data_IF_660641449092
#
_entry.id   IF_660641449092
#
_cell.length_a   1.000
_cell.length_b   1.000
_cell.length_c   1.000
_cell.angle_alpha   90.00
_cell.angle_beta   90.00
_cell.angle_gamma   90.00
#
_symmetry.space_group_name_H-M   'P 1'
#
loop_
_entity.id
_entity.type
_entity.pdbx_description
1 polymer ?
#
# COMPACT_ATOMS: atom_id res chain seq x y z
N UNK A 1 -9.43 16.88 -3.19
CA UNK A 1 -10.61 15.65 -2.53
C UNK A 1 -10.60 14.99 -4.33
N UNK A 2 -10.93 13.66 -4.26
CA UNK A 2 -11.35 13.09 -5.18
C UNK A 2 -12.11 13.59 -6.71
N UNK A 3 -11.37 13.61 -7.61
CA UNK A 3 -12.79 14.67 -8.52
C UNK A 3 -12.40 13.63 -9.59
N UNK A 4 -14.46 13.62 -9.85
CA UNK A 4 -14.40 12.66 -11.33
C UNK A 4 -13.77 13.45 -12.16
N UNK A 5 -13.40 13.54 -13.39
CA UNK A 5 -12.98 13.63 -14.61
C UNK A 5 -13.47 13.38 -15.88
N UNK A 6 -14.17 13.96 -16.60
CA UNK A 6 -14.92 14.26 -18.22
C UNK A 6 -14.65 12.65 -18.25
N UNK A 7 -13.13 11.88 -18.39
CA UNK A 7 -13.28 11.29 -18.69
C UNK A 7 -13.72 10.19 -18.17
N UNK A 8 -13.71 9.96 -16.68
CA UNK A 8 -14.28 8.83 -16.28
C UNK A 8 -15.86 8.78 -16.22
N UNK A 9 -16.61 9.98 -16.43
CA UNK A 9 -17.89 9.84 -16.80
C UNK A 9 -18.37 9.23 -17.59
N UNK A 10 -17.54 8.80 -18.68
CA UNK A 10 -17.83 7.71 -19.63
C UNK A 10 -17.40 6.70 -19.80
N UNK A 11 -16.89 5.76 -18.41
CA UNK A 11 -16.66 4.90 -18.25
C UNK A 11 -17.63 3.73 -17.58
N UNK A 12 -17.75 2.79 -18.17
CA UNK A 12 -18.76 1.53 -17.58
C UNK A 12 -18.97 1.44 -15.88
N UNK A 13 -17.88 2.23 -15.34
CA UNK A 13 -18.35 2.74 -13.89
C UNK A 13 -18.51 4.38 -13.16
N UNK A 14 -18.02 4.85 -14.29
CA UNK A 14 -19.07 5.72 -14.26
C UNK A 14 -18.15 7.02 -13.51
N UNK A 15 -18.83 8.19 -12.58
CA UNK A 15 -18.71 9.01 -11.47
C UNK A 15 -19.50 8.28 -10.22
N UNK A 16 -20.33 7.66 -10.19
CA UNK A 16 -21.19 7.31 -9.02
C UNK A 16 -20.44 7.38 -7.39
N UNK A 17 -19.14 6.93 -7.96
CA UNK A 17 -18.55 6.57 -6.39
C UNK A 17 -18.11 7.76 -5.69
N UNK A 18 -17.57 8.41 -6.84
CA UNK A 18 -17.09 9.93 -6.42
C UNK A 18 -17.82 10.98 -5.76
N UNK A 19 -18.96 10.52 -6.32
CA UNK A 19 -20.01 11.39 -5.93
C UNK A 19 -20.37 11.24 -4.83
N UNK A 20 -20.92 9.75 -4.50
CA UNK A 20 -20.96 9.52 -3.21
C UNK A 20 -20.27 9.94 -2.16
N UNK A 21 -18.67 9.61 -2.57
CA UNK A 21 -17.90 9.52 -1.50
C UNK A 21 -17.71 11.28 -1.15
N UNK A 22 -17.86 12.28 -2.06
CA UNK A 22 -18.03 13.99 -1.99
C UNK A 22 -19.15 14.05 -0.97
N UNK A 23 -20.70 13.53 -1.30
CA UNK A 23 -21.47 13.69 -0.62
C UNK A 23 -21.46 13.48 1.08
N UNK A 24 -21.11 12.09 1.31
CA UNK A 24 -20.31 11.57 2.83
C UNK A 24 -19.59 12.22 2.89
N UNK A 25 -18.39 12.92 2.30
CA UNK A 25 -17.75 13.76 3.26
C UNK A 25 -17.84 15.23 3.71
N UNK A 26 -19.25 15.75 2.41
CA UNK A 26 -19.44 16.85 2.71
C UNK A 26 -20.27 17.15 4.51
N UNK A 27 -20.42 15.76 4.61
CA UNK A 27 -21.50 16.09 5.86
C UNK A 27 -20.75 15.54 7.02
N UNK A 28 -19.53 14.82 6.79
CA UNK A 28 -18.49 13.88 8.03
C UNK A 28 -17.96 14.90 8.94
N UNK A 29 -18.14 15.36 10.23
CA UNK A 29 -17.55 16.18 10.96
C UNK A 29 -16.14 15.62 11.07
N UNK A 30 -15.80 17.34 10.73
CA UNK A 30 -14.18 17.46 10.92
C UNK A 30 -13.26 17.65 12.39
N UNK A 31 -12.61 16.84 12.96
CA UNK A 31 -11.62 16.69 13.84
C UNK A 31 -10.60 17.80 13.76
N UNK A 32 -10.39 17.93 14.98
CA UNK A 32 -8.63 19.03 14.91
C UNK A 32 -8.10 17.97 15.28
N UNK A 33 -6.99 18.35 14.13
CA UNK A 33 -5.62 17.76 13.80
C UNK A 33 -4.44 18.49 14.05
N UNK A 34 -3.28 18.31 14.37
CA UNK A 34 -1.87 19.07 14.54
C UNK A 34 -2.17 20.14 12.98
N UNK A 35 -1.32 21.25 13.47
CA UNK A 35 -0.67 22.07 11.93
C UNK A 35 -0.40 21.84 10.77
N UNK A 36 0.80 20.67 11.43
CA UNK A 36 1.70 19.81 10.49
C UNK A 36 1.32 18.09 10.22
N UNK A 37 0.10 18.12 10.34
CA UNK A 37 -0.80 16.64 10.25
C UNK A 37 -0.47 16.17 8.83
N UNK A 38 -0.27 17.32 7.43
CA UNK A 38 -0.06 16.69 6.51
C UNK A 38 1.30 17.08 5.72
N UNK A 39 2.26 17.21 6.86
CA UNK A 39 3.93 17.17 6.65
C UNK A 39 4.31 15.95 6.48
N UNK A 40 4.82 16.23 5.79
CA UNK A 40 5.96 14.52 5.40
C UNK A 40 6.14 13.86 6.63
N UNK A 41 6.25 12.44 7.12
CA UNK A 41 6.52 12.03 8.45
C UNK A 41 8.22 11.97 8.31
N UNK A 42 8.91 12.64 9.22
CA UNK A 42 10.49 12.72 9.52
C UNK A 42 10.44 11.72 10.78
N UNK A 43 11.63 10.55 10.86
CA UNK A 43 11.96 9.64 11.54
C UNK A 43 12.99 9.18 11.47
N UNK A 44 13.85 8.71 12.57
CA UNK A 44 15.20 7.65 12.74
C UNK A 44 14.75 6.55 13.44
N UNK A 45 13.30 6.27 13.70
CA UNK A 45 13.28 4.60 13.84
C UNK A 45 13.11 3.60 13.17
N UNK A 46 14.08 2.81 13.38
CA UNK A 46 14.10 1.37 12.39
C UNK A 46 12.73 0.90 12.01
N UNK A 47 12.42 1.28 10.30
CA UNK A 47 11.43 1.57 9.75
C UNK A 47 11.29 -0.53 8.60
N UNK A 48 10.35 -0.90 8.77
CA UNK A 48 9.98 -1.86 7.34
C UNK A 48 8.54 -1.84 6.95
N UNK A 49 8.55 -1.19 5.61
CA UNK A 49 7.85 -1.18 4.42
C UNK A 49 7.21 -2.05 3.70
N UNK A 50 5.89 -2.27 3.83
CA UNK A 50 5.76 -3.73 2.80
C UNK A 50 4.55 -3.26 1.61
N UNK A 51 5.09 -3.51 0.48
CA UNK A 51 4.49 -3.37 -0.31
C UNK A 51 3.81 -3.81 -1.80
N UNK A 52 3.19 -4.29 -2.37
CA UNK A 52 2.80 -5.44 -3.36
C UNK A 52 3.30 -4.24 -4.67
N UNK A 53 3.56 -5.55 -5.40
CA UNK A 53 4.23 -4.78 -6.73
C UNK A 53 2.56 -4.13 -7.54
N UNK A 54 1.28 -4.52 -7.40
CA UNK A 54 0.71 -4.35 -8.24
C UNK A 54 -0.53 -4.41 -7.42
N UNK A 55 -0.56 -3.66 -6.02
CA UNK A 55 -1.29 -2.84 -4.90
C UNK A 55 -1.95 -1.18 -5.81
N UNK A 56 -3.27 -1.47 -5.98
CA UNK A 56 -4.37 -0.59 -6.32
C UNK A 56 -4.95 0.37 -5.64
N UNK A 57 -4.21 0.18 -4.05
CA UNK A 57 -4.95 0.62 -3.43
C UNK A 57 -3.95 1.93 -2.36
N UNK A 58 -3.07 1.05 -2.20
CA UNK A 58 -1.57 1.80 -1.85
C UNK A 58 -0.67 1.40 -2.32
N UNK A 59 0.09 2.20 -3.74
CA UNK A 59 0.53 1.35 -4.50
C UNK A 59 2.08 1.85 -3.75
N UNK A 60 3.52 0.92 -4.62
CA UNK A 60 4.55 1.42 -3.97
C UNK A 60 5.16 2.77 -4.40
N UNK A 61 4.86 3.14 -5.26
CA UNK A 61 4.90 5.12 -4.94
C UNK A 61 4.67 5.56 -3.88
N UNK A 62 3.81 5.01 -2.64
CA UNK A 62 3.78 5.88 -2.17
C UNK A 62 4.66 5.53 -0.98
N UNK A 63 5.13 4.30 -0.72
CA UNK A 63 5.96 3.71 -0.01
C UNK A 63 7.20 5.00 0.06
N UNK A 64 7.21 4.96 -1.31
CA UNK A 64 8.58 5.60 -1.73
C UNK A 64 8.69 7.03 -1.33
N UNK A 65 7.45 7.39 -1.40
CA UNK A 65 7.60 8.79 -0.78
C UNK A 65 7.41 8.99 0.68
N UNK A 66 7.24 7.92 1.44
CA UNK A 66 7.23 7.57 2.72
C UNK A 66 8.61 7.49 3.06
N UNK A 67 9.50 6.65 2.44
CA UNK A 67 10.93 5.96 2.33
C UNK A 67 11.65 7.56 2.61
N UNK A 68 11.93 8.44 1.79
CA UNK A 68 12.38 9.77 1.45
C UNK A 68 12.10 10.48 3.22
N UNK A 69 11.45 10.37 3.92
CA UNK A 69 11.78 10.77 5.24
C UNK A 69 11.74 9.94 6.31
N UNK A 70 12.72 8.76 6.05
CA UNK A 70 13.10 7.91 7.09
C UNK A 70 14.52 7.50 7.23
N UNK A 71 14.79 7.96 8.43
CA UNK A 71 16.59 7.81 8.07
C UNK A 71 17.17 6.12 8.81
N UNK A 72 16.55 5.50 8.89
CA UNK A 72 16.72 3.98 8.76
C UNK A 72 15.60 2.70 8.62
N UNK A 73 15.35 3.07 7.22
CA UNK A 73 13.85 2.00 6.67
C UNK A 73 14.32 1.46 5.50
N UNK A 74 14.07 -0.20 4.88
CA UNK A 74 13.75 -0.38 3.92
C UNK A 74 12.13 -1.29 3.54
N UNK A 75 12.37 -0.99 2.67
CA UNK A 75 11.17 -0.91 1.68
C UNK A 75 11.51 -2.28 1.04
N UNK A 76 10.53 -3.36 1.13
CA UNK A 76 10.27 -4.64 0.45
C UNK A 76 9.62 -4.55 -0.35
N UNK A 77 9.34 -5.10 -1.68
CA UNK A 77 8.23 -4.83 -2.77
C UNK A 77 7.93 -6.58 -2.87
N UNK A 78 6.63 -7.04 -3.06
CA UNK A 78 6.80 -8.16 -2.92
C UNK A 78 6.18 -8.54 -4.64
N UNK A 79 7.18 -9.65 -5.32
CA UNK A 79 6.34 -8.95 -6.48
C UNK A 79 5.69 -9.83 -6.88
N UNK A 80 4.85 -9.57 -7.97
CA UNK A 80 3.47 -10.06 -8.56
C UNK A 80 2.23 -9.55 -7.49
N UNK A 81 2.64 -9.44 -6.28
CA UNK A 81 1.45 -9.62 -5.43
C UNK A 81 0.94 -8.22 -5.44
N UNK A 82 -0.78 -8.19 -4.88
CA UNK A 82 -1.54 -6.72 -4.47
C UNK A 82 -1.53 -6.54 -3.06
N UNK A 83 -2.68 -5.57 -2.98
CA UNK A 83 -2.75 -5.35 -1.52
C UNK A 83 -2.77 -6.42 -0.36
N UNK A 84 -2.02 -5.72 0.78
CA UNK A 84 -1.85 -6.57 1.71
C UNK A 84 -1.00 -7.93 2.23
N UNK A 85 0.47 -7.30 1.35
CA UNK A 85 1.40 -8.82 1.06
C UNK A 85 1.82 -8.79 2.74
N UNK A 86 1.67 -8.88 3.99
CA UNK A 86 2.42 -9.16 5.18
C UNK A 86 2.10 -10.58 5.28
N UNK A 87 1.07 -11.55 4.56
CA UNK A 87 1.06 -13.03 4.88
C UNK A 87 1.88 -13.63 3.62
N UNK A 88 2.31 -13.16 2.39
CA UNK A 88 2.55 -13.41 1.31
C UNK A 88 4.25 -13.92 1.47
N UNK A 89 3.80 -16.02 1.33
CA UNK A 89 5.03 -16.46 1.09
C UNK A 89 6.03 -16.87 2.70
N UNK A 90 7.83 -15.86 2.72
CA UNK A 90 8.08 -15.35 3.69
C UNK A 90 8.40 -14.57 3.93
N UNK A 91 6.86 -13.53 3.60
CA UNK A 91 6.99 -12.17 4.64
C UNK A 91 6.70 -12.62 5.97
N UNK A 92 5.76 -12.83 6.48
CA UNK A 92 5.64 -13.55 8.17
C UNK A 92 6.98 -13.13 9.09
N UNK A 93 7.93 -14.69 8.54
CA UNK A 93 9.17 -14.28 8.93
C UNK A 93 10.48 -13.29 8.83
N UNK A 94 10.11 -12.63 7.82
CA UNK A 94 11.14 -11.50 7.88
C UNK A 94 10.11 -10.01 8.90
N UNK A 95 8.92 -10.30 8.96
CA UNK A 95 8.44 -9.37 9.51
C UNK A 95 8.64 -9.20 11.17
N UNK A 96 8.54 -11.11 11.62
CA UNK A 96 9.03 -11.35 13.07
C UNK A 96 10.40 -11.42 13.26
N UNK A 97 11.55 -11.25 12.24
CA UNK A 97 13.01 -10.63 12.60
C UNK A 97 13.09 -9.52 12.55
N UNK A 98 12.15 -8.54 12.19
CA UNK A 98 12.80 -7.20 11.80
C UNK A 98 12.18 -7.33 13.46
N UNK A 99 11.00 -7.46 14.14
CA UNK A 99 10.63 -6.86 15.25
C UNK A 99 11.52 -7.47 16.68
N UNK A 100 12.06 -8.65 16.18
CA UNK A 100 13.01 -8.97 17.43
C UNK A 100 14.32 -8.92 16.76
N UNK A 101 14.81 -8.08 16.14
CA UNK A 101 16.34 -7.10 15.57
C UNK A 101 15.54 -6.00 14.61
N UNK A 102 15.38 -4.93 14.85
CA UNK A 102 15.03 -3.98 14.21
C UNK A 102 16.51 -3.15 13.25
N UNK A 103 16.80 -4.28 12.41
CA UNK A 103 17.79 -3.57 11.37
C UNK A 103 17.31 -3.92 10.53
N UNK A 104 16.74 -2.80 9.86
CA UNK A 104 16.33 -3.31 8.45
C UNK A 104 16.86 -3.47 7.01
N UNK A 105 18.02 -2.92 7.17
CA UNK A 105 18.97 -2.94 5.84
C UNK A 105 20.05 -4.58 6.10
N UNK A 106 20.01 -4.99 7.02
CA UNK A 106 20.48 -6.55 7.39
C UNK A 106 19.15 -7.49 7.34
N UNK A 107 18.06 -7.68 6.74
CA UNK A 107 17.26 -8.25 6.68
C UNK A 107 17.40 -9.12 5.24
N UNK A 108 18.03 -10.42 5.14
CA UNK A 108 18.17 -11.48 3.76
C UNK A 108 16.60 -11.54 3.68
N UNK A 109 16.04 -10.89 2.30
CA UNK A 109 14.84 -10.64 2.02
C UNK A 109 14.69 -11.88 0.57
N UNK A 110 15.39 -12.40 0.37
CA UNK A 110 16.12 -13.13 -0.68
C UNK A 110 14.99 -14.26 -1.16
N UNK A 111 14.26 -14.85 0.02
CA UNK A 111 13.09 -15.66 0.12
C UNK A 111 12.09 -15.28 -0.53
N UNK A 112 11.58 -13.74 -1.11
CA UNK A 112 10.74 -12.87 -1.52
C UNK A 112 10.60 -13.37 -3.36
N UNK A 113 12.01 -13.67 -3.77
CA UNK A 113 12.28 -13.76 -4.88
C UNK A 113 11.51 -15.12 -5.97
N UNK A 114 10.82 -15.90 -4.52
CA UNK A 114 9.96 -17.13 -4.51
C UNK A 114 8.53 -17.15 -4.68
N UNK A 115 8.18 -15.63 -4.42
CA UNK A 115 6.60 -15.42 -4.98
C UNK A 115 6.32 -15.55 -6.33
N UNK A 116 5.33 -16.07 -6.53
CA UNK A 116 4.51 -16.14 -7.98
C UNK A 116 3.75 -15.00 -7.80
N UNK A 117 3.30 -14.32 -8.74
CA UNK A 117 2.31 -13.60 -9.11
C UNK A 117 0.80 -14.09 -8.59
N UNK A 118 -0.28 -12.95 -8.19
CA UNK A 118 -1.23 -13.94 -8.06
C UNK A 118 -2.09 -14.14 -9.14
N UNK A 119 -2.90 -14.93 -9.41
CA UNK A 119 -3.55 -15.39 -10.75
C UNK A 119 -4.80 -14.39 -10.77
N UNK A 120 -4.57 -13.46 -12.09
CA UNK A 120 -6.08 -12.80 -12.00
C UNK A 120 -7.35 -13.62 -12.15
N UNK A 121 -8.50 -13.04 -11.87
CA UNK A 121 -9.57 -13.63 -11.92
C UNK A 121 -10.19 -13.64 -13.33
N UNK A 122 -10.63 -14.90 -13.54
CA UNK A 122 -10.63 -15.04 -15.31
C UNK A 122 -12.97 -14.83 -14.96
N UNK A 123 -13.17 -15.28 -13.99
CA UNK A 123 -14.58 -15.33 -14.00
C UNK A 123 -14.85 -14.81 -12.47
N UNK A 124 -16.26 -14.90 -12.47
CA UNK A 124 -16.53 -14.81 -10.74
C UNK A 124 -16.47 -16.14 -9.75
N UNK A 125 -15.65 -17.27 -10.14
CA UNK A 125 -15.57 -18.05 -9.38
C UNK A 125 -13.89 -18.03 -8.86
N UNK A 126 -13.24 -16.98 -9.70
CA UNK A 126 -11.43 -17.08 -9.26
C UNK A 126 -10.77 -16.85 -10.60
N UNK A 127 -9.67 -17.61 -10.21
CA UNK A 127 -8.83 -18.39 -11.30
C UNK A 127 -8.67 -19.29 -11.76
N UNK A 128 -8.16 -19.78 -12.94
CA UNK A 128 -8.34 -21.48 -13.11
C UNK A 128 -7.21 -21.76 -12.34
N UNK A 129 -7.43 -23.29 -12.34
CA UNK A 129 -6.74 -23.97 -11.05
C UNK A 129 -5.26 -24.27 -12.14
#
# INVERSE_FOLDING_TARGET
MAHATPAEAATLLGDAYIRQLKAQCAIWPRGVVPADFHAPLRSSVPTLILEGQFDPVTPPRYGTEVLKGLGDARMLIAAGQGHNVIGAGCMPRLVKRFIEKPEPQKLDAKCLAQLKPTAPFLDYNGAAP
#
